data_IF_328734770137
#
_entry.id   IF_328734770137
#
_cell.length_a   1.000
_cell.length_b   1.000
_cell.length_c   1.000
_cell.angle_alpha   90.00
_cell.angle_beta   90.00
_cell.angle_gamma   90.00
#
_symmetry.space_group_name_H-M   'P 1'
#
loop_
_entity.id
_entity.type
_entity.pdbx_description
1 polymer ?
#
# COMPACT_ATOMS: atom_id res chain seq x y z
N UNK A 1 -11.91 -57.61 -27.27
CA UNK A 1 -10.50 -56.60 -28.11
C UNK A 1 -10.04 -56.00 -26.78
N UNK A 2 -9.03 -55.65 -26.91
CA UNK A 2 -8.02 -55.67 -25.38
C UNK A 2 -7.32 -54.17 -25.63
N UNK A 3 -8.04 -53.14 -25.06
CA UNK A 3 -8.00 -51.74 -25.93
C UNK A 3 -8.59 -50.59 -24.68
N UNK A 4 -9.72 -50.75 -24.23
CA UNK A 4 -10.19 -49.95 -23.54
C UNK A 4 -9.49 -49.90 -21.90
N UNK A 5 -9.38 -50.55 -21.65
CA UNK A 5 -8.37 -50.61 -20.14
C UNK A 5 -6.94 -49.41 -20.14
N UNK A 6 -6.42 -49.05 -21.79
CA UNK A 6 -5.35 -48.34 -21.42
C UNK A 6 -5.81 -46.63 -21.81
N UNK A 7 -7.34 -46.73 -22.11
CA UNK A 7 -7.60 -44.89 -22.59
C UNK A 7 -8.68 -44.71 -20.79
N UNK A 8 -8.87 -45.51 -20.37
CA UNK A 8 -9.20 -45.25 -18.61
C UNK A 8 -8.36 -45.26 -18.09
N UNK A 9 -7.00 -45.57 -18.21
CA UNK A 9 -5.93 -45.23 -17.08
C UNK A 9 -5.11 -43.90 -17.79
N UNK A 10 -5.16 -43.66 -19.12
CA UNK A 10 -4.46 -42.55 -19.56
C UNK A 10 -5.31 -41.44 -19.13
N UNK A 11 -7.18 -41.34 -19.22
CA UNK A 11 -8.00 -40.62 -18.77
C UNK A 11 -8.27 -40.32 -17.21
N UNK A 12 -7.28 -40.93 -16.32
CA UNK A 12 -7.78 -41.15 -14.92
C UNK A 12 -5.82 -40.00 -14.54
N UNK A 13 -5.26 -40.27 -15.22
CA UNK A 13 -3.59 -40.37 -14.58
C UNK A 13 -3.70 -38.60 -15.41
N UNK A 14 -4.36 -38.32 -16.48
CA UNK A 14 -4.40 -36.72 -17.01
C UNK A 14 -5.54 -36.03 -15.92
N UNK A 15 -6.98 -36.46 -15.50
CA UNK A 15 -7.32 -35.98 -14.46
C UNK A 15 -6.78 -35.61 -12.96
N UNK A 16 -6.39 -36.77 -12.60
CA UNK A 16 -5.20 -36.64 -11.47
C UNK A 16 -4.25 -35.20 -11.69
N UNK A 17 -3.50 -35.35 -12.59
CA UNK A 17 -2.34 -34.10 -13.22
C UNK A 17 -2.91 -32.73 -13.01
N UNK A 18 -4.29 -32.84 -14.04
CA UNK A 18 -4.75 -31.69 -13.78
C UNK A 18 -5.47 -30.96 -12.71
N UNK A 19 -6.09 -31.72 -11.73
CA UNK A 19 -6.22 -31.49 -10.21
C UNK A 19 -4.80 -30.66 -9.44
N UNK A 20 -3.93 -31.77 -9.44
CA UNK A 20 -2.70 -30.96 -8.85
C UNK A 20 -2.10 -29.48 -9.27
N UNK A 21 -2.46 -29.76 -10.92
CA UNK A 21 -1.88 -28.38 -11.56
C UNK A 21 -3.20 -27.13 -11.14
N UNK A 22 -4.20 -27.32 -10.93
CA UNK A 22 -4.99 -26.47 -10.39
C UNK A 22 -5.03 -26.12 -9.02
N UNK A 23 -4.57 -27.13 -8.56
CA UNK A 23 -4.59 -26.84 -6.69
C UNK A 23 -3.35 -26.13 -6.79
N UNK A 24 -2.14 -26.38 -7.24
CA UNK A 24 -1.26 -25.30 -6.93
C UNK A 24 -1.24 -24.23 -7.13
N UNK A 25 -2.04 -24.46 -8.19
CA UNK A 25 -2.25 -22.37 -8.86
C UNK A 25 -3.36 -21.81 -7.65
N UNK A 26 -4.20 -22.56 -7.18
CA UNK A 26 -4.88 -21.40 -6.46
C UNK A 26 -4.28 -21.45 -4.92
N UNK A 27 -3.38 -22.06 -4.55
CA UNK A 27 -2.50 -21.97 -3.37
C UNK A 27 -1.71 -20.41 -3.68
N UNK A 28 -1.16 -20.24 -4.62
CA UNK A 28 -0.26 -19.19 -5.17
C UNK A 28 -1.09 -17.51 -5.19
N UNK A 29 -2.58 -17.91 -4.97
CA UNK A 29 -3.33 -16.74 -4.73
C UNK A 29 -3.82 -15.73 -3.62
N UNK A 30 -3.44 -16.63 -2.58
CA UNK A 30 -3.85 -15.82 -1.12
C UNK A 30 -2.84 -15.38 -0.92
N UNK A 31 -2.12 -14.25 -1.48
CA UNK A 31 -1.45 -12.83 -0.79
C UNK A 31 -1.98 -12.24 0.14
N UNK A 32 -2.32 -12.78 1.59
CA UNK A 32 -2.69 -11.94 2.52
C UNK A 32 -2.62 -10.41 2.42
N UNK A 33 -3.26 -8.86 1.75
CA UNK A 33 -2.63 -7.74 2.61
C UNK A 33 -2.48 -7.77 3.97
N UNK A 34 -1.21 -7.83 4.21
CA UNK A 34 -0.63 -7.01 5.65
C UNK A 34 -1.12 -5.64 6.18
N UNK A 35 -2.09 -5.43 7.08
CA UNK A 35 -2.74 -4.43 7.43
C UNK A 35 -1.90 -3.36 7.37
N UNK A 36 -2.39 -1.68 7.33
CA UNK A 36 -1.62 -0.87 7.36
C UNK A 36 -1.15 -0.63 8.70
N UNK A 37 0.08 -0.89 8.80
CA UNK A 37 0.74 -0.46 9.51
C UNK A 37 1.20 1.02 9.61
N UNK A 38 1.22 1.58 10.13
CA UNK A 38 1.83 3.36 10.20
C UNK A 38 3.34 3.11 10.22
N UNK A 39 3.97 3.06 9.64
CA UNK A 39 5.33 3.44 9.69
C UNK A 39 6.31 5.05 10.20
N UNK A 40 6.98 4.90 10.77
CA UNK A 40 7.91 6.11 10.81
C UNK A 40 8.66 6.51 9.94
N UNK A 41 8.54 7.61 9.29
CA UNK A 41 9.89 8.07 7.87
C UNK A 41 10.53 9.14 8.29
N UNK A 42 11.70 8.64 8.27
CA UNK A 42 12.94 9.87 8.30
C UNK A 42 12.94 10.53 7.18
N UNK A 43 13.49 12.11 7.31
CA UNK A 43 13.73 12.60 5.92
C UNK A 43 14.56 12.66 5.46
N UNK A 44 15.54 11.68 5.19
CA UNK A 44 16.20 10.96 4.36
C UNK A 44 15.76 9.31 3.36
N UNK A 45 14.73 8.87 4.29
CA UNK A 45 13.99 8.02 3.92
C UNK A 45 13.06 8.95 2.96
N UNK A 46 12.43 9.68 3.29
CA UNK A 46 11.57 10.63 2.89
C UNK A 46 12.14 11.09 0.82
N UNK A 47 13.49 11.69 1.18
CA UNK A 47 14.07 11.93 0.25
C UNK A 47 14.37 11.15 -0.90
N UNK A 48 14.64 10.16 -0.58
CA UNK A 48 15.15 9.05 -1.13
C UNK A 48 13.58 8.68 -2.36
N UNK A 49 12.66 8.63 -1.31
CA UNK A 49 11.62 7.85 -1.80
C UNK A 49 10.88 9.32 -3.09
N UNK A 50 10.52 10.37 -3.09
CA UNK A 50 10.74 11.39 -3.64
C UNK A 50 11.72 11.23 -4.90
N UNK A 51 12.90 10.89 -5.03
CA UNK A 51 14.10 10.81 -5.46
C UNK A 51 14.04 9.78 -6.63
N UNK A 52 13.33 8.35 -5.97
CA UNK A 52 12.79 7.62 -6.93
C UNK A 52 11.33 7.44 -7.85
N UNK A 53 11.04 8.98 -7.67
CA UNK A 53 9.54 9.05 -8.28
C UNK A 53 8.15 7.78 -7.75
N UNK A 54 8.44 7.67 -6.51
CA UNK A 54 7.35 6.76 -6.07
C UNK A 54 6.22 7.73 -5.78
N UNK A 55 5.00 7.09 -5.92
CA UNK A 55 3.86 7.62 -5.82
C UNK A 55 3.13 7.88 -4.29
N UNK A 56 3.93 8.96 -3.65
CA UNK A 56 3.88 9.34 -2.09
C UNK A 56 3.25 10.57 -2.64
N UNK A 57 1.96 11.03 -1.51
CA UNK A 57 1.23 11.94 -1.25
C UNK A 57 1.44 12.57 -0.29
N UNK A 58 2.52 13.84 -0.22
CA UNK A 58 2.78 14.36 0.71
C UNK A 58 2.18 15.73 1.71
N UNK A 59 1.61 15.34 2.77
CA UNK A 59 0.70 15.69 3.94
C UNK A 59 1.45 17.11 4.20
N UNK A 60 1.25 18.39 4.61
CA UNK A 60 1.47 19.43 5.59
C UNK A 60 0.21 19.82 6.68
N UNK A 61 0.93 19.23 7.74
CA UNK A 61 -0.04 19.62 8.78
C UNK A 61 0.12 20.76 9.34
N UNK A 62 1.30 21.64 9.25
CA UNK A 62 1.41 22.75 9.86
C UNK A 62 0.50 23.77 9.54
N UNK A 63 0.71 24.94 9.93
CA UNK A 63 -0.27 26.40 9.81
C UNK A 63 0.15 26.44 8.25
N UNK A 64 -0.98 27.39 8.02
CA UNK A 64 -0.98 28.17 6.45
C UNK A 64 0.45 28.80 6.69
N UNK A 65 0.93 29.79 7.26
CA UNK A 65 1.84 30.50 7.34
C UNK A 65 2.98 29.70 7.68
N UNK A 66 3.31 29.18 8.05
CA UNK A 66 4.79 27.65 8.06
C UNK A 66 4.54 26.99 6.84
N UNK A 67 3.38 27.22 6.07
CA UNK A 67 3.69 26.04 5.06
C UNK A 67 3.97 27.59 3.19
N UNK A 68 3.35 28.18 3.86
CA UNK A 68 3.61 29.77 2.84
C UNK A 68 5.01 30.45 3.25
N UNK A 69 5.63 30.14 4.17
CA UNK A 69 7.14 30.44 4.32
C UNK A 69 8.12 29.55 3.75
N UNK A 70 8.40 28.62 3.78
CA UNK A 70 8.33 27.52 3.00
C UNK A 70 8.36 25.77 3.45
N UNK A 71 7.88 25.11 2.26
CA UNK A 71 7.36 23.52 1.68
C UNK A 71 7.71 23.05 1.14
N UNK A 72 7.60 21.70 1.09
CA UNK A 72 7.80 20.63 0.23
C UNK A 72 7.35 20.95 -0.93
N UNK A 73 8.23 21.02 -2.14
CA UNK A 73 7.14 21.31 -3.31
C UNK A 73 6.18 20.11 -3.59
N UNK A 74 4.83 20.20 -4.08
CA UNK A 74 4.10 19.13 -4.67
C UNK A 74 3.08 18.52 -3.20
N UNK A 75 3.70 19.17 -1.51
CA UNK A 75 3.20 18.90 -0.61
C UNK A 75 1.93 19.93 -0.50
N UNK A 76 0.73 18.76 -0.07
CA UNK A 76 -0.81 19.43 -0.26
C UNK A 76 -0.91 19.72 1.39
N UNK A 77 -1.27 21.23 1.61
CA UNK A 77 -1.59 21.97 2.92
C UNK A 77 -2.66 21.33 3.39
N UNK A 78 -2.75 20.55 4.61
CA UNK A 78 -4.06 20.31 5.65
C UNK A 78 -3.97 19.98 6.87
N UNK A 79 -3.81 21.11 7.81
CA UNK A 79 -3.41 21.23 8.66
C UNK A 79 -4.19 21.17 10.29
N UNK A 80 -3.56 20.82 11.19
CA UNK A 80 -3.66 19.67 12.30
C UNK A 80 -5.07 20.23 12.39
N UNK A 81 -5.57 21.00 12.84
CA UNK A 81 -6.83 21.82 13.01
C UNK A 81 -7.97 21.76 12.12
N UNK A 82 -7.69 21.08 11.03
CA UNK A 82 -8.76 20.61 9.80
C UNK A 82 -8.96 19.30 9.79
N UNK A 83 -8.14 18.43 9.77
CA UNK A 83 -8.16 17.18 9.87
C UNK A 83 -9.29 16.28 10.96
N UNK A 84 -9.54 17.28 12.06
CA UNK A 84 -10.84 16.43 12.70
C UNK A 84 -11.81 16.28 12.42
N UNK A 85 -12.31 16.36 10.88
CA UNK A 85 -13.31 16.23 10.56
C UNK A 85 -12.91 16.03 8.82
N UNK A 86 -12.17 15.44 8.59
CA UNK A 86 -11.62 14.78 7.37
C UNK A 86 -11.91 13.50 7.43
N UNK A 87 -12.76 13.23 6.44
CA UNK A 87 -13.62 11.58 6.24
C UNK A 87 -12.75 10.79 5.38
N UNK A 88 -12.13 11.68 4.30
CA UNK A 88 -11.53 11.14 2.79
C UNK A 88 -10.46 11.50 3.16
N UNK A 89 -9.10 10.86 3.14
CA UNK A 89 -7.81 11.11 2.39
C UNK A 89 -7.56 10.88 0.96
N UNK A 90 -6.67 11.50 0.51
CA UNK A 90 -6.59 11.00 -1.19
C UNK A 90 -6.05 9.43 -0.91
N UNK A 91 -6.88 8.76 -1.32
CA UNK A 91 -6.27 7.40 -1.65
C UNK A 91 -5.75 6.93 -3.03
N UNK A 92 -4.69 6.07 -3.18
CA UNK A 92 -3.77 5.53 -4.63
C UNK A 92 -2.48 6.10 -4.42
N UNK A 93 -1.85 6.25 -3.13
CA UNK A 93 -0.34 6.35 -2.66
C UNK A 93 0.16 6.00 -1.55
N UNK A 94 1.24 5.98 -1.31
CA UNK A 94 1.85 6.30 0.09
C UNK A 94 1.77 7.52 0.84
N UNK A 95 0.71 7.70 2.14
CA UNK A 95 0.46 8.58 2.45
C UNK A 95 1.88 9.31 3.70
N UNK A 96 2.38 10.42 3.34
CA UNK A 96 3.37 10.89 4.40
C UNK A 96 2.78 12.14 5.20
N UNK A 97 2.76 12.06 6.71
CA UNK A 97 2.02 13.25 7.22
C UNK A 97 3.29 13.60 7.97
N UNK A 98 3.53 15.05 7.25
CA UNK A 98 4.90 15.92 7.85
C UNK A 98 4.12 16.94 8.70
N UNK A 99 5.07 17.38 9.73
CA UNK A 99 5.61 18.78 10.44
C UNK A 99 6.94 19.29 10.81
N UNK A 100 6.65 19.89 11.57
CA UNK A 100 8.06 20.59 11.85
C UNK A 100 9.28 19.60 12.84
N UNK A 101 8.32 18.88 13.68
CA UNK A 101 9.10 18.03 14.70
C UNK A 101 8.48 16.95 14.80
N UNK A 102 7.68 16.10 14.10
CA UNK A 102 6.89 15.41 13.99
C UNK A 102 5.90 15.03 15.19
N UNK A 103 5.49 15.61 16.43
CA UNK A 103 4.69 15.62 17.02
C UNK A 103 2.92 15.91 16.52
N UNK A 104 2.85 16.57 15.66
CA UNK A 104 1.79 17.33 15.13
C UNK A 104 1.02 16.03 14.05
N UNK A 105 2.55 15.91 13.11
CA UNK A 105 1.68 14.13 12.06
C UNK A 105 1.63 12.79 13.09
N UNK A 106 1.96 13.05 14.00
CA UNK A 106 1.49 11.68 15.12
C UNK A 106 0.53 12.04 15.35
N UNK A 107 -0.05 12.82 16.07
CA UNK A 107 -1.23 13.17 16.22
C UNK A 107 -2.27 13.12 15.37
N UNK A 108 -1.91 13.64 13.95
CA UNK A 108 -3.11 13.24 13.17
C UNK A 108 -3.09 11.73 12.40
N UNK A 109 -2.37 11.03 12.81
CA UNK A 109 -1.76 9.33 12.97
C UNK A 109 -3.48 8.80 13.91
N UNK A 110 -3.63 9.18 14.90
CA UNK A 110 -4.55 9.00 16.03
C UNK A 110 -5.88 9.95 15.87
N UNK A 111 -6.15 10.68 14.57
CA UNK A 111 -7.59 11.13 14.58
C UNK A 111 -8.34 10.87 13.41
#
# INVERSE_FOLDING_TARGET
MPGDWYIITIMVKHLLFTSILVFGFVLSSFTVAAGAEHARVTPEELKAMLQKKERVILIDVRTPEEHNEAHIPGSVLMPLSTLEGVTNLPNGGNIVLYCRSGKRSQTALDI
#
